data_IF_255106117752
#
_entry.id   IF_255106117752
#
_cell.length_a   1.000
_cell.length_b   1.000
_cell.length_c   1.000
_cell.angle_alpha   90.00
_cell.angle_beta   90.00
_cell.angle_gamma   90.00
#
_symmetry.space_group_name_H-M   'P 1'
#
loop_
_entity.id
_entity.type
_entity.pdbx_description
1 polymer ?
#
# COMPACT_ATOMS: atom_id res chain seq x y z
N UNK A 1 40.83 -66.06 -34.42
CA UNK A 1 40.73 -64.61 -34.84
C UNK A 1 40.85 -63.44 -33.83
N UNK A 2 42.47 -62.94 -33.73
CA UNK A 2 42.86 -61.66 -33.91
C UNK A 2 42.04 -60.79 -32.97
N UNK A 3 43.02 -59.83 -31.88
CA UNK A 3 44.44 -59.19 -31.96
C UNK A 3 44.61 -59.38 -30.31
N UNK A 4 45.78 -59.31 -30.28
CA UNK A 4 46.11 -59.37 -28.10
C UNK A 4 47.09 -58.05 -28.69
N UNK A 5 47.55 -56.52 -27.98
CA UNK A 5 48.32 -55.85 -27.99
C UNK A 5 48.36 -54.92 -26.97
N UNK A 6 49.76 -55.19 -26.19
CA UNK A 6 50.16 -54.55 -24.88
C UNK A 6 51.07 -53.47 -25.35
N UNK A 7 51.11 -52.85 -24.48
CA UNK A 7 52.26 -51.65 -23.75
C UNK A 7 51.48 -50.41 -23.87
N UNK A 8 51.56 -49.58 -22.80
CA UNK A 8 52.98 -49.27 -22.45
C UNK A 8 52.80 -47.98 -20.97
N UNK A 9 53.10 -48.88 -19.65
CA UNK A 9 53.48 -48.51 -18.73
C UNK A 9 54.40 -47.31 -18.51
N UNK A 10 53.85 -45.65 -17.95
CA UNK A 10 54.63 -44.35 -18.43
C UNK A 10 54.62 -43.25 -16.86
N UNK A 11 55.31 -43.68 -15.94
CA UNK A 11 55.57 -43.00 -14.51
C UNK A 11 55.42 -41.49 -14.44
N UNK A 12 54.55 -41.23 -13.59
CA UNK A 12 55.14 -40.02 -12.08
C UNK A 12 54.90 -38.99 -12.92
N UNK A 13 54.06 -37.97 -11.79
CA UNK A 13 53.76 -36.51 -11.77
C UNK A 13 54.42 -35.48 -13.09
N UNK A 14 53.05 -34.08 -12.72
CA UNK A 14 53.52 -32.75 -12.73
C UNK A 14 51.67 -32.47 -12.25
N UNK A 15 51.90 -31.42 -10.78
CA UNK A 15 50.82 -30.45 -10.39
C UNK A 15 50.10 -29.79 -11.66
N UNK A 16 48.76 -29.92 -11.53
CA UNK A 16 48.68 -28.09 -11.67
C UNK A 16 47.23 -27.83 -10.88
N UNK A 17 46.81 -26.78 -10.30
CA UNK A 17 46.03 -25.75 -9.29
C UNK A 17 45.11 -26.37 -10.38
N UNK A 18 43.27 -26.53 -9.43
CA UNK A 18 42.08 -26.76 -10.28
C UNK A 18 41.56 -25.54 -9.71
N UNK A 19 41.92 -23.95 -10.31
CA UNK A 19 40.63 -23.22 -9.73
C UNK A 19 39.89 -23.54 -10.04
N UNK A 20 38.40 -23.77 -8.77
CA UNK A 20 37.40 -23.63 -8.44
C UNK A 20 36.84 -22.31 -8.71
N UNK A 21 36.54 -22.12 -9.87
CA UNK A 21 35.66 -20.46 -9.89
C UNK A 21 33.97 -20.80 -10.01
N UNK A 22 34.11 -20.27 -8.33
CA UNK A 22 32.79 -19.99 -8.37
C UNK A 22 32.60 -19.17 -8.87
N UNK A 23 30.98 -19.29 -10.04
CA UNK A 23 30.09 -17.85 -10.48
C UNK A 23 29.60 -17.54 -9.33
N UNK A 24 29.51 -16.32 -8.35
CA UNK A 24 28.57 -16.01 -7.73
C UNK A 24 27.68 -15.11 -8.57
N UNK A 25 26.76 -15.96 -8.94
CA UNK A 25 25.40 -15.21 -10.07
C UNK A 25 25.24 -13.88 -8.91
N UNK A 26 25.29 -12.67 -9.17
CA UNK A 26 24.80 -11.56 -8.19
C UNK A 26 23.17 -11.91 -9.45
N UNK A 27 22.42 -12.51 -8.07
CA UNK A 27 21.30 -11.80 -8.05
C UNK A 27 20.75 -10.59 -7.83
N UNK A 28 20.40 -10.20 -9.30
CA UNK A 28 20.13 -8.38 -8.92
C UNK A 28 18.86 -8.08 -8.43
N UNK A 29 18.84 -7.59 -7.08
CA UNK A 29 17.66 -7.07 -6.37
C UNK A 29 16.84 -6.64 -7.27
N UNK A 30 15.83 -6.93 -8.19
CA UNK A 30 14.89 -6.20 -8.87
C UNK A 30 14.40 -5.16 -7.73
N UNK A 31 14.59 -4.03 -7.37
CA UNK A 31 14.03 -2.60 -6.81
C UNK A 31 13.04 -2.10 -8.04
N UNK A 32 11.75 -2.48 -7.56
CA UNK A 32 10.52 -2.74 -8.36
C UNK A 32 10.31 -0.94 -8.05
N UNK A 33 10.48 -0.57 -9.33
CA UNK A 33 10.85 1.21 -9.76
C UNK A 33 9.16 1.14 -10.30
N UNK A 34 9.07 2.27 -9.50
CA UNK A 34 7.59 2.63 -9.41
C UNK A 34 7.28 3.01 -10.81
N UNK A 35 6.29 2.36 -11.56
CA UNK A 35 5.90 2.69 -12.62
C UNK A 35 5.71 3.89 -13.31
N UNK A 36 5.84 4.81 -14.18
CA UNK A 36 5.62 6.05 -14.30
C UNK A 36 4.30 6.29 -14.42
N UNK A 37 4.26 7.85 -14.39
CA UNK A 37 2.75 8.15 -14.27
C UNK A 37 1.46 7.90 -15.20
N UNK A 38 2.19 8.10 -16.46
CA UNK A 38 1.37 7.80 -18.09
C UNK A 38 0.76 6.11 -17.69
N UNK A 39 1.79 5.47 -17.29
CA UNK A 39 1.49 3.92 -16.97
C UNK A 39 0.40 3.73 -15.49
N UNK A 40 0.22 4.40 -14.63
CA UNK A 40 -1.11 4.37 -13.38
C UNK A 40 -2.42 4.64 -14.22
N UNK A 41 -2.50 5.46 -15.46
CA UNK A 41 -3.59 5.52 -15.89
C UNK A 41 -3.81 4.58 -16.85
N UNK A 42 -2.92 4.00 -17.51
CA UNK A 42 -3.26 3.01 -18.58
C UNK A 42 -2.92 1.80 -17.84
N UNK A 43 -2.65 1.33 -16.66
CA UNK A 43 -2.88 0.60 -15.57
C UNK A 43 -3.43 0.24 -15.35
N UNK A 44 -4.37 1.24 -14.78
CA UNK A 44 -5.63 1.07 -14.01
C UNK A 44 -7.07 0.88 -15.72
N UNK A 45 -7.05 1.39 -16.26
CA UNK A 45 -7.88 0.77 -17.69
C UNK A 45 -7.70 -0.59 -17.79
N UNK A 46 -6.27 -0.73 -17.37
CA UNK A 46 -6.42 -2.36 -18.10
C UNK A 46 -7.00 -3.14 -16.76
N UNK A 47 -6.38 -3.17 -15.39
CA UNK A 47 -6.67 -3.57 -14.29
C UNK A 47 -8.06 -3.06 -13.64
N UNK A 48 -9.05 -2.75 -14.00
CA UNK A 48 -10.05 -2.25 -13.71
C UNK A 48 -9.60 -1.37 -12.18
N UNK A 49 -9.70 -2.67 -11.41
CA UNK A 49 -9.65 -2.25 -9.75
C UNK A 49 -8.09 -3.24 -9.43
N UNK A 50 -7.73 -2.32 -8.15
CA UNK A 50 -6.59 -2.88 -7.70
C UNK A 50 -6.29 -1.87 -6.34
N UNK A 51 -6.36 -2.53 -5.40
CA UNK A 51 -6.36 -2.36 -4.50
C UNK A 51 -4.81 -1.80 -3.62
N UNK A 52 -4.15 -2.12 -4.79
CA UNK A 52 -2.38 -1.92 -3.93
C UNK A 52 -2.39 -0.45 -4.19
N UNK A 53 -2.23 0.06 -2.99
CA UNK A 53 -2.16 1.75 -2.32
C UNK A 53 -0.33 1.99 -3.07
N UNK A 54 -0.30 2.93 -3.94
CA UNK A 54 0.90 3.35 -4.88
C UNK A 54 1.80 5.04 -4.45
N UNK A 55 2.76 4.69 -3.68
CA UNK A 55 2.83 6.32 -3.73
C UNK A 55 2.83 7.18 -4.83
N UNK A 56 2.94 8.39 -4.33
CA UNK A 56 3.17 9.61 -5.36
C UNK A 56 4.25 9.87 -6.66
N UNK A 57 3.33 10.51 -7.70
CA UNK A 57 4.48 10.59 -8.89
C UNK A 57 4.34 11.94 -9.62
N UNK A 58 5.11 12.29 -9.89
CA UNK A 58 5.41 13.92 -10.47
C UNK A 58 4.53 14.13 -11.57
N UNK A 59 4.04 13.02 -12.54
CA UNK A 59 3.64 12.92 -13.92
C UNK A 59 2.51 12.71 -13.73
N UNK A 60 1.80 12.49 -12.31
CA UNK A 60 0.58 12.85 -11.86
C UNK A 60 0.10 14.02 -11.39
N UNK A 61 1.00 15.03 -11.22
CA UNK A 61 0.98 16.11 -10.21
C UNK A 61 -0.10 17.04 -10.56
N UNK A 62 -0.35 17.71 -11.73
CA UNK A 62 -1.94 18.25 -12.25
C UNK A 62 -2.77 17.80 -11.99
N UNK A 63 -3.25 16.58 -12.25
CA UNK A 63 -3.94 15.94 -11.44
C UNK A 63 -4.39 16.17 -10.60
N UNK A 64 -3.84 15.42 -9.25
CA UNK A 64 -3.62 15.37 -8.20
C UNK A 64 -3.75 16.78 -7.39
N UNK A 65 -3.19 17.96 -7.93
CA UNK A 65 -3.75 19.02 -7.65
C UNK A 65 -4.87 19.64 -8.12
N UNK A 66 -5.76 18.92 -8.58
CA UNK A 66 -7.34 19.34 -9.23
C UNK A 66 -8.24 17.90 -8.38
N UNK A 67 -7.47 17.11 -8.24
CA UNK A 67 -8.08 16.26 -6.81
C UNK A 67 -7.95 16.63 -5.31
N UNK A 68 -6.92 17.19 -5.11
CA UNK A 68 -7.14 17.80 -4.02
C UNK A 68 -7.69 18.91 -3.67
N UNK A 69 -7.69 20.15 -4.80
CA UNK A 69 -9.27 20.98 -4.18
C UNK A 69 -10.28 20.32 -4.44
N UNK A 70 -10.94 19.29 -4.93
CA UNK A 70 -12.19 18.49 -5.47
C UNK A 70 -12.37 18.28 -3.95
N UNK A 71 -10.97 17.14 -2.93
CA UNK A 71 -11.62 16.92 -2.00
C UNK A 71 -11.57 18.04 -0.40
N UNK A 72 -10.86 18.85 -0.70
CA UNK A 72 -10.79 20.30 0.32
C UNK A 72 -11.04 21.34 -0.33
N UNK A 73 -12.32 21.59 -0.32
CA UNK A 73 -12.70 22.92 -1.37
C UNK A 73 -12.12 23.95 -0.38
N UNK A 74 -12.10 24.18 1.05
CA UNK A 74 -12.12 24.81 2.01
C UNK A 74 -10.66 25.21 2.58
N UNK A 75 -9.00 24.09 1.30
CA UNK A 75 -8.32 25.07 1.28
C UNK A 75 -7.55 25.78 0.98
N UNK A 76 -7.14 26.79 2.25
CA UNK A 76 -6.04 28.47 1.10
C UNK A 76 -5.40 27.88 0.27
N UNK A 77 -4.64 27.26 0.33
CA UNK A 77 -3.55 26.85 -0.66
C UNK A 77 -3.66 25.33 -0.96
N UNK A 78 -2.83 25.20 -2.25
CA UNK A 78 -2.65 23.75 -2.58
C UNK A 78 -1.50 23.05 -1.77
N UNK A 79 -1.15 22.27 -1.71
CA UNK A 79 0.24 21.94 -0.66
C UNK A 79 1.28 21.68 -1.89
N UNK A 80 2.43 22.05 -1.37
CA UNK A 80 4.00 22.14 -2.03
C UNK A 80 3.84 20.82 -2.80
N UNK A 81 4.50 20.67 -3.86
CA UNK A 81 4.83 19.32 -4.02
C UNK A 81 5.30 18.09 -3.28
N UNK A 82 6.34 18.35 -2.88
CA UNK A 82 6.98 17.73 -1.36
C UNK A 82 6.47 17.53 -0.57
N UNK A 83 5.34 17.75 -0.12
CA UNK A 83 3.92 17.48 0.57
C UNK A 83 3.40 16.04 0.22
N UNK A 84 3.18 16.37 -1.33
CA UNK A 84 1.91 15.96 -2.23
C UNK A 84 3.00 14.12 -1.85
N UNK A 85 4.62 14.21 -2.12
CA UNK A 85 5.39 12.99 -2.02
C UNK A 85 5.00 12.20 -0.96
N UNK A 86 4.70 12.86 0.16
CA UNK A 86 4.84 12.22 1.75
C UNK A 86 3.29 11.83 1.37
N UNK A 87 2.67 12.89 1.23
CA UNK A 87 0.65 12.75 1.58
C UNK A 87 0.12 12.02 0.54
N UNK A 88 0.26 12.14 -0.65
CA UNK A 88 -0.79 11.84 -2.00
C UNK A 88 -0.58 9.93 -1.99
N UNK A 89 -1.24 9.37 -1.94
CA UNK A 89 -1.47 7.90 -2.69
C UNK A 89 -2.51 7.57 -3.84
N UNK A 90 -2.09 6.64 -4.57
CA UNK A 90 -2.94 6.02 -5.92
C UNK A 90 -3.60 4.94 -5.43
N UNK A 91 -4.53 4.62 -6.12
CA UNK A 91 -4.96 3.08 -6.33
C UNK A 91 -6.13 3.35 -7.56
N UNK A 92 -5.97 1.52 -8.11
CA UNK A 92 -7.04 1.76 -9.44
C UNK A 92 -8.39 1.29 -8.85
N UNK A 93 -9.34 1.93 -9.21
CA UNK A 93 -10.88 2.11 -9.00
C UNK A 93 -11.76 1.88 -10.71
N UNK A 94 -12.77 0.80 -11.12
CA UNK A 94 -13.59 0.71 -11.99
C UNK A 94 -12.71 1.47 -13.49
N UNK A 95 -11.22 1.28 -13.71
CA UNK A 95 -10.65 1.59 -14.78
C UNK A 95 -10.05 3.09 -14.27
N UNK A 96 -10.20 3.75 -13.65
CA UNK A 96 -9.59 5.21 -13.42
C UNK A 96 -8.30 5.07 -11.96
N UNK A 97 -7.82 6.18 -11.73
CA UNK A 97 -6.91 6.77 -10.62
C UNK A 97 -7.78 7.35 -9.97
N UNK A 98 -7.53 6.29 -8.73
CA UNK A 98 -7.83 7.51 -7.66
C UNK A 98 -6.73 8.03 -6.61
N UNK A 99 -7.11 9.61 -6.36
CA UNK A 99 -5.87 9.81 -4.96
C UNK A 99 -6.91 10.37 -4.36
N UNK A 100 -5.93 9.75 -2.75
CA UNK A 100 -5.94 10.15 -1.73
C UNK A 100 -4.79 10.76 -1.00
N UNK A 101 -5.14 11.68 0.35
CA UNK A 101 -3.76 12.08 0.73
C UNK A 101 -4.00 12.07 2.16
N UNK A 102 -2.89 11.45 2.85
CA UNK A 102 -2.78 11.22 4.31
C UNK A 102 -2.38 11.65 5.71
N UNK A 103 -3.10 12.27 6.38
CA UNK A 103 -3.14 13.19 7.21
C UNK A 103 -3.63 12.54 8.39
N UNK A 104 -4.01 14.05 9.64
CA UNK A 104 -4.27 13.33 10.77
C UNK A 104 -5.27 12.00 11.03
N UNK A 105 -6.22 12.13 10.16
CA UNK A 105 -7.24 11.02 10.17
C UNK A 105 -8.11 10.68 8.98
N UNK A 106 -7.12 10.76 8.06
CA UNK A 106 -7.28 10.28 6.56
C UNK A 106 -6.80 9.26 6.22
N UNK A 107 -7.18 7.85 6.47
CA UNK A 107 -6.29 6.39 6.20
C UNK A 107 -6.96 6.64 4.28
N UNK A 108 -5.92 6.53 4.27
CA UNK A 108 -5.67 6.21 2.76
C UNK A 108 -5.30 4.19 2.70
N UNK A 109 -6.79 3.79 3.40
CA UNK A 109 -6.42 2.53 3.14
C UNK A 109 -7.87 1.45 3.21
N UNK A 110 -7.61 0.22 3.01
CA UNK A 110 -9.11 -0.21 3.71
C UNK A 110 -9.47 0.19 5.10
N UNK A 111 -10.69 0.17 4.98
CA UNK A 111 -11.27 0.58 6.64
C UNK A 111 -11.72 -0.57 7.32
N UNK A 112 -11.45 -0.48 8.41
CA UNK A 112 -11.40 -1.84 9.09
C UNK A 112 -13.08 -2.10 9.59
N UNK A 113 -13.76 -2.74 8.94
CA UNK A 113 -15.29 -3.30 9.17
C UNK A 113 -15.71 -3.97 10.08
N UNK A 114 -14.52 -4.45 11.23
CA UNK A 114 -14.76 -5.09 12.65
C UNK A 114 -15.89 -4.44 13.04
N UNK A 115 -16.75 -5.10 14.04
CA UNK A 115 -17.50 -4.55 14.51
C UNK A 115 -17.01 -4.89 16.28
N UNK A 116 -16.10 -5.93 16.23
CA UNK A 116 -15.16 -6.02 17.24
C UNK A 116 -14.33 -5.23 17.47
N UNK A 117 -14.03 -4.35 17.82
CA UNK A 117 -13.01 -3.54 18.40
C UNK A 117 -11.68 -3.69 19.60
N UNK A 118 -11.19 -4.55 19.77
CA UNK A 118 -9.90 -4.68 21.16
C UNK A 118 -9.99 -3.06 21.79
N UNK A 119 -9.64 -2.30 21.26
CA UNK A 119 -9.32 -0.97 21.78
C UNK A 119 -9.99 -0.26 22.59
N UNK A 120 -11.24 -0.41 21.44
CA UNK A 120 -12.49 0.35 22.09
C UNK A 120 -12.92 -0.58 23.17
N UNK A 121 -13.27 -1.65 23.22
CA UNK A 121 -13.33 -2.36 24.36
C UNK A 121 -12.59 -2.75 25.45
N UNK A 122 -11.20 -2.03 25.26
CA UNK A 122 -10.95 -2.05 26.36
C UNK A 122 -10.45 -0.46 27.24
N UNK A 123 -10.68 0.66 25.91
CA UNK A 123 -11.05 1.74 26.38
C UNK A 123 -12.47 1.80 27.66
N UNK A 124 -13.54 1.02 27.46
CA UNK A 124 -14.47 0.90 27.65
C UNK A 124 -15.04 0.21 29.06
N UNK A 125 -13.82 -0.77 30.18
CA UNK A 125 -13.82 -1.52 30.75
C UNK A 125 -13.36 -0.42 32.07
N UNK A 126 -12.99 0.85 32.42
CA UNK A 126 -12.95 1.83 33.06
C UNK A 126 -13.06 2.96 32.60
N UNK A 127 -14.26 3.25 31.58
CA UNK A 127 -14.33 4.43 31.02
C UNK A 127 -15.69 4.55 31.70
N UNK A 128 -16.90 5.81 31.69
CA UNK A 128 -18.13 6.08 32.17
C UNK A 128 -18.77 5.40 31.18
N UNK A 129 -20.18 5.57 31.23
CA UNK A 129 -21.47 5.24 30.38
C UNK A 129 -21.76 6.61 29.58
N UNK A 130 -21.41 6.29 28.10
CA UNK A 130 -21.86 7.21 27.79
C UNK A 130 -20.15 7.99 26.74
N UNK A 131 -19.50 7.58 27.69
CA UNK A 131 -17.95 8.16 26.92
C UNK A 131 -17.52 7.31 25.46
N UNK A 132 -17.52 8.20 24.87
CA UNK A 132 -16.83 7.60 23.12
C UNK A 132 -15.40 7.36 23.22
N UNK A 133 -14.56 5.94 22.79
CA UNK A 133 -13.23 5.88 22.78
C UNK A 133 -12.67 6.71 21.43
N UNK A 134 -11.63 7.54 21.79
CA UNK A 134 -10.97 8.33 21.31
C UNK A 134 -10.87 7.04 20.09
N UNK A 135 -10.40 7.65 18.69
CA UNK A 135 -9.42 7.24 17.78
C UNK A 135 -8.08 6.57 17.25
N UNK A 136 -7.39 7.19 18.71
CA UNK A 136 -6.32 6.86 19.36
C UNK A 136 -6.62 5.22 19.62
N UNK A 137 -7.75 5.04 20.24
CA UNK A 137 -7.80 3.62 21.17
C UNK A 137 -8.81 2.85 19.76
N UNK A 138 -9.52 3.47 19.12
CA UNK A 138 -10.38 2.68 18.02
C UNK A 138 -9.30 2.02 16.68
N UNK A 139 -8.34 3.13 16.35
CA UNK A 139 -8.08 3.16 15.07
C UNK A 139 -8.15 4.03 14.23
N UNK A 140 -7.56 4.69 13.39
CA UNK A 140 -8.26 5.29 12.57
C UNK A 140 -9.20 5.12 11.49
N UNK A 141 -8.94 4.09 10.95
CA UNK A 141 -9.22 3.36 9.88
C UNK A 141 -10.85 2.29 10.75
N UNK A 142 -11.37 2.65 11.62
CA UNK A 142 -12.33 2.01 12.03
C UNK A 142 -13.56 2.64 11.40
N UNK A 143 -14.22 1.42 10.68
CA UNK A 143 -15.63 2.18 10.37
C UNK A 143 -16.91 2.69 11.40
N UNK A 144 -16.68 2.10 12.17
CA UNK A 144 -17.66 2.11 13.54
C UNK A 144 -17.44 3.13 14.19
N UNK A 145 -18.46 3.94 14.82
CA UNK A 145 -18.55 4.85 15.76
C UNK A 145 -18.57 3.89 17.34
N UNK A 146 -18.06 4.02 18.68
CA UNK A 146 -18.34 3.46 19.82
C UNK A 146 -19.19 4.15 20.43
N UNK A 147 -20.04 3.67 21.67
CA UNK A 147 -20.15 4.42 22.87
C UNK A 147 -20.24 3.37 24.05
N UNK A 148 -19.43 3.61 25.04
CA UNK A 148 -19.05 2.42 26.42
C UNK A 148 -20.89 2.36 27.58
N UNK A 149 -21.11 1.33 27.09
CA UNK A 149 -22.29 1.21 28.22
C UNK A 149 -22.12 -0.02 28.64
N UNK A 150 -21.97 0.03 30.14
CA UNK A 150 -21.81 -0.74 31.48
C UNK A 150 -20.49 -2.18 31.00
N UNK A 151 -19.68 -1.27 30.70
CA UNK A 151 -18.04 -1.60 30.82
C UNK A 151 -17.68 -1.89 29.39
N UNK A 152 -18.34 -2.01 28.32
CA UNK A 152 -18.53 -2.28 27.07
C UNK A 152 -18.34 -1.40 26.00
N UNK A 153 -18.08 -1.56 24.96
CA UNK A 153 -17.72 -0.46 23.42
C UNK A 153 -19.33 -1.32 22.64
N UNK A 154 -20.24 -0.87 22.44
CA UNK A 154 -21.36 -0.83 21.56
C UNK A 154 -21.25 0.01 20.73
N UNK A 155 -21.66 -0.39 19.34
CA UNK A 155 -21.37 0.15 17.92
C UNK A 155 -22.59 1.24 17.99
N UNK A 156 -22.47 2.85 18.23
CA UNK A 156 -23.43 3.60 17.78
C UNK A 156 -23.84 4.46 16.45
N UNK A 157 -22.87 4.31 15.25
CA UNK A 157 -23.21 4.72 14.14
C UNK A 157 -21.77 4.22 13.02
N UNK A 158 -21.86 4.87 12.04
CA UNK A 158 -20.75 4.48 10.78
C UNK A 158 -20.17 5.82 11.12
N UNK A 159 -18.63 5.55 10.59
CA UNK A 159 -17.44 6.70 10.77
C UNK A 159 -17.30 7.15 9.25
N UNK A 160 -17.90 6.08 8.30
CA UNK A 160 -17.27 6.13 6.84
C UNK A 160 -18.27 5.37 5.87
N UNK A 161 -18.87 5.75 4.15
CA UNK A 161 -19.36 4.98 3.66
C UNK A 161 -18.26 4.52 3.17
N UNK A 162 -18.53 3.15 2.61
CA UNK A 162 -17.28 1.96 1.96
C UNK A 162 -17.71 1.81 0.42
N UNK A 163 -16.86 2.04 -0.44
CA UNK A 163 -16.81 1.60 -2.06
C UNK A 163 -16.85 0.21 -2.25
N UNK A 164 -17.10 -0.64 -2.72
CA UNK A 164 -17.65 -1.73 -3.01
C UNK A 164 -15.93 -2.59 -2.39
N UNK A 165 -14.47 -1.64 -2.27
CA UNK A 165 -13.24 -2.64 -2.31
C UNK A 165 -13.52 -2.53 -0.42
N UNK A 166 -14.19 -1.80 0.00
CA UNK A 166 -13.77 -1.46 1.25
C UNK A 166 -12.71 -0.14 1.41
N UNK A 167 -12.76 0.72 0.91
CA UNK A 167 -12.28 2.39 1.11
C UNK A 167 -13.01 3.12 0.88
N UNK A 168 -12.63 3.99 2.30
CA UNK A 168 -13.89 4.97 2.13
C UNK A 168 -14.14 6.28 1.24
N UNK A 169 -15.57 5.50 0.62
CA UNK A 169 -15.74 7.10 -1.09
C UNK A 169 -15.26 8.08 -1.12
N UNK A 170 -15.29 9.12 0.47
CA UNK A 170 -14.99 10.45 0.10
C UNK A 170 -13.62 10.49 0.35
N UNK A 171 -12.66 9.47 1.00
CA UNK A 171 -11.61 9.78 1.15
C UNK A 171 -10.59 9.97 -0.35
N UNK A 172 -11.53 9.42 -1.48
CA UNK A 172 -10.92 9.05 -2.60
C UNK A 172 -11.41 9.79 -3.91
N UNK A 173 -10.35 10.70 -4.37
CA UNK A 173 -11.05 11.61 -5.92
C UNK A 173 -10.28 10.80 -6.82
N UNK A 174 -11.10 11.03 -8.13
CA UNK A 174 -10.48 11.15 -8.85
C UNK A 174 -9.13 11.67 -9.67
N UNK A 175 -8.12 11.52 -10.49
CA UNK A 175 -6.90 11.90 -11.01
C UNK A 175 -7.32 12.20 -12.29
N UNK A 176 -7.31 13.38 -13.01
CA UNK A 176 -7.92 13.51 -14.16
C UNK A 176 -6.29 13.29 -15.00
N UNK A 177 -6.71 12.51 -16.45
CA UNK A 177 -5.01 12.82 -17.10
C UNK A 177 -4.83 13.78 -17.96
N UNK A 178 -6.03 15.34 -17.76
CA UNK A 178 -5.85 16.27 -18.39
C UNK A 178 -6.24 17.46 -17.59
#
# INVERSE_FOLDING_TARGET
MTVFRLSTLGFIALSTFALLAFTAGTAASATAEAAPAEDLHKLCRQVKNDDTVRPYSHALYAGTVKAFKKLFPDAKSVPEESQLQTEANYRCMNGKVLTCFIGANLPCAKINAERNNPGASDYCKTAKNGDTPPMAATGHDALYAYTCRDGKAVVSGTVWALDKRGFATKLWAEVPQR
#
